data_IF_538735848064
#
_entry.id   IF_538735848064
#
_cell.length_a   1.000
_cell.length_b   1.000
_cell.length_c   1.000
_cell.angle_alpha   90.00
_cell.angle_beta   90.00
_cell.angle_gamma   90.00
#
_symmetry.space_group_name_H-M   'P 1'
#
loop_
_entity.id
_entity.type
_entity.pdbx_description
1 polymer ?
#
# COMPACT_ATOMS: atom_id res chain seq x y z
N UNK A 1 -18.70 3.96 -28.67
CA UNK A 1 -17.37 4.82 -28.55
C UNK A 1 -17.45 4.63 -26.90
N UNK A 2 -16.58 3.89 -26.85
CA UNK A 2 -15.78 3.17 -24.91
C UNK A 2 -15.14 4.41 -24.92
N UNK A 3 -15.69 5.15 -23.92
CA UNK A 3 -14.61 6.33 -23.02
C UNK A 3 -14.26 5.58 -22.08
N UNK A 4 -12.87 5.02 -21.87
CA UNK A 4 -11.98 4.23 -20.95
C UNK A 4 -11.38 5.74 -20.07
N UNK A 5 -12.16 6.09 -19.17
CA UNK A 5 -11.45 6.60 -18.31
C UNK A 5 -10.49 5.87 -17.63
N UNK A 6 -9.08 5.82 -17.85
CA UNK A 6 -8.20 5.59 -17.19
C UNK A 6 -8.16 5.81 -15.57
N UNK A 7 -7.99 5.08 -14.60
CA UNK A 7 -8.04 5.69 -13.19
C UNK A 7 -6.96 5.92 -12.94
N UNK A 8 -6.42 7.34 -12.59
CA UNK A 8 -5.11 7.73 -12.16
C UNK A 8 -4.66 7.21 -10.88
N UNK A 9 -5.67 6.17 -10.23
CA UNK A 9 -5.67 5.63 -8.86
C UNK A 9 -4.58 4.28 -8.56
N UNK A 10 -4.17 4.28 -10.25
CA UNK A 10 -3.60 2.87 -10.52
C UNK A 10 -1.67 3.53 -10.22
N UNK A 11 -1.63 4.62 -10.34
CA UNK A 11 -0.36 5.26 -10.52
C UNK A 11 0.43 4.92 -8.55
N UNK A 12 -0.26 5.46 -8.14
CA UNK A 12 0.08 5.92 -6.73
C UNK A 12 0.17 4.01 -6.17
N UNK A 13 -0.52 3.03 -6.03
CA UNK A 13 -0.22 1.81 -5.72
C UNK A 13 0.87 1.30 -6.00
N UNK A 14 1.57 1.61 -7.09
CA UNK A 14 2.80 0.79 -7.23
C UNK A 14 4.19 1.22 -6.44
N UNK A 15 3.72 2.75 -6.15
CA UNK A 15 4.73 3.13 -5.17
C UNK A 15 4.96 2.77 -3.54
N UNK A 16 3.76 2.08 -3.27
CA UNK A 16 3.47 1.62 -2.06
C UNK A 16 3.77 0.70 -1.83
N UNK A 17 4.41 -0.25 -2.66
CA UNK A 17 4.60 -2.03 -2.63
C UNK A 17 6.03 -2.21 -2.01
N UNK A 18 7.11 -1.24 -2.44
CA UNK A 18 8.24 -2.05 -2.82
C UNK A 18 9.61 -0.88 -2.29
N UNK A 19 10.33 -1.68 -1.20
CA UNK A 19 11.39 -1.52 -1.15
C UNK A 19 12.38 -0.42 -1.20
N UNK A 20 12.35 0.88 -0.46
CA UNK A 20 14.01 1.18 -1.20
C UNK A 20 15.33 0.77 -0.94
N UNK A 21 16.25 0.39 -1.53
CA UNK A 21 17.29 0.19 -1.53
C UNK A 21 18.42 1.12 -0.53
N UNK A 22 18.95 -0.66 0.02
CA UNK A 22 20.03 -0.64 1.16
C UNK A 22 21.43 -1.07 0.85
N UNK A 23 22.41 -0.72 0.23
CA UNK A 23 23.47 -1.27 0.06
C UNK A 23 24.51 -0.64 1.28
N UNK A 24 25.17 -1.52 1.38
CA UNK A 24 26.60 -1.54 2.39
C UNK A 24 27.42 -0.15 2.48
N UNK A 25 27.46 -0.14 3.87
CA UNK A 25 28.44 1.56 4.05
C UNK A 25 29.91 1.75 3.05
N UNK A 26 28.96 2.11 1.92
CA UNK A 26 29.76 3.28 1.21
C UNK A 26 28.38 4.33 0.13
N UNK A 27 28.68 5.15 0.54
CA UNK A 27 27.55 6.19 0.26
C UNK A 27 27.50 5.90 -1.06
N UNK A 28 26.41 5.44 -1.34
CA UNK A 28 25.73 5.19 -2.96
C UNK A 28 25.25 6.08 -3.91
N UNK A 29 26.22 6.22 -4.47
CA UNK A 29 26.04 7.64 -5.68
C UNK A 29 24.62 6.76 -6.36
N UNK A 30 23.90 7.32 -6.83
CA UNK A 30 22.43 7.29 -7.37
C UNK A 30 22.35 8.15 -8.52
N UNK A 31 21.92 7.84 -9.64
CA UNK A 31 21.22 9.10 -10.76
C UNK A 31 20.15 10.06 -10.19
N UNK A 32 20.63 11.15 -10.07
CA UNK A 32 19.19 12.16 -9.44
C UNK A 32 17.94 11.65 -9.86
N UNK A 33 17.98 11.55 -11.34
CA UNK A 33 16.58 10.88 -11.94
C UNK A 33 16.83 10.18 -12.82
N UNK A 34 15.64 9.26 -13.15
CA UNK A 34 15.38 7.83 -13.53
C UNK A 34 14.31 7.86 -14.68
N UNK A 35 13.84 7.69 -15.57
CA UNK A 35 12.89 7.49 -16.39
C UNK A 35 12.86 6.34 -17.22
N UNK A 36 11.33 5.44 -17.04
CA UNK A 36 11.11 4.49 -18.18
C UNK A 36 9.78 3.93 -17.78
N UNK A 37 9.38 3.21 -18.64
CA UNK A 37 8.27 2.13 -18.39
C UNK A 37 7.89 1.09 -17.91
N UNK A 38 7.35 0.62 -17.29
CA UNK A 38 6.62 -0.80 -16.74
C UNK A 38 5.65 -1.28 -16.88
N UNK A 39 5.44 -2.63 -16.40
CA UNK A 39 4.08 -3.25 -15.95
C UNK A 39 3.77 -3.89 -14.88
N UNK A 40 2.50 -3.76 -14.35
CA UNK A 40 2.27 -4.56 -12.91
C UNK A 40 1.25 -4.75 -12.95
N UNK A 41 1.17 -6.28 -12.53
CA UNK A 41 0.17 -7.33 -12.43
C UNK A 41 -0.35 -7.49 -10.71
N UNK A 42 -1.49 -7.04 -10.72
CA UNK A 42 -2.39 -7.25 -9.24
C UNK A 42 -3.39 -8.25 -9.05
N UNK A 43 -3.54 -9.11 -8.50
CA UNK A 43 -5.04 -9.89 -8.12
C UNK A 43 -5.36 -9.30 -6.83
N UNK A 44 -6.43 -8.28 -6.81
CA UNK A 44 -6.72 -8.23 -5.36
C UNK A 44 -8.37 -8.54 -5.32
N UNK A 45 -8.92 -8.68 -4.08
CA UNK A 45 -10.40 -8.78 -3.87
C UNK A 45 -10.61 -7.32 -4.08
N UNK A 46 -12.10 -7.49 -4.26
CA UNK A 46 -12.70 -5.80 -4.42
C UNK A 46 -12.53 -5.10 -3.01
N UNK A 47 -12.87 -5.84 -1.81
CA UNK A 47 -12.07 -4.65 -0.63
C UNK A 47 -11.83 -6.56 0.73
N UNK A 48 -11.46 -5.58 1.66
CA UNK A 48 -11.14 -6.83 2.59
C UNK A 48 -11.98 -7.76 3.02
N UNK A 49 -12.17 -9.07 3.17
CA UNK A 49 -12.97 -9.55 3.23
C UNK A 49 -14.14 -9.87 2.34
N UNK A 50 -14.13 -9.32 1.04
CA UNK A 50 -15.02 -9.95 -0.24
C UNK A 50 -14.33 -11.10 -0.84
N UNK A 51 -15.12 -12.23 -1.07
CA UNK A 51 -14.62 -13.21 -2.05
C UNK A 51 -14.88 -13.03 -3.54
N UNK A 52 -15.23 -12.02 -4.06
CA UNK A 52 -15.03 -11.24 -6.00
C UNK A 52 -13.25 -11.15 -5.37
N UNK A 53 -12.79 -12.04 -6.42
CA UNK A 53 -11.19 -11.68 -6.84
C UNK A 53 -11.09 -10.57 -8.54
N UNK A 54 -10.08 -9.93 -8.37
CA UNK A 54 -10.01 -9.01 -9.63
C UNK A 54 -8.16 -9.47 -10.19
N UNK A 55 -8.27 -9.77 -11.18
CA UNK A 55 -6.93 -9.04 -11.97
C UNK A 55 -6.12 -7.54 -12.85
N UNK A 56 -5.67 -7.31 -12.47
CA UNK A 56 -5.19 -6.06 -13.21
C UNK A 56 -3.66 -6.42 -13.88
N UNK A 57 -3.85 -5.99 -15.07
CA UNK A 57 -2.41 -5.73 -15.94
C UNK A 57 -2.59 -4.07 -16.28
N UNK A 58 -1.85 -3.36 -15.79
CA UNK A 58 -1.40 -1.95 -16.17
C UNK A 58 -0.02 -1.84 -16.73
N UNK A 59 -0.22 -0.82 -17.29
CA UNK A 59 1.59 -0.30 -17.82
C UNK A 59 1.44 0.77 -17.15
N UNK A 60 2.59 1.12 -16.67
CA UNK A 60 2.98 1.90 -15.63
C UNK A 60 3.94 2.74 -16.15
N UNK A 61 4.24 4.42 -16.15
CA UNK A 61 5.42 5.28 -16.52
C UNK A 61 6.43 4.39 -15.18
N UNK A 62 7.66 4.76 -15.19
CA UNK A 62 8.68 5.02 -14.21
C UNK A 62 9.47 6.07 -14.11
N UNK A 63 9.18 6.85 -12.98
CA UNK A 63 9.67 8.14 -13.10
C UNK A 63 10.44 8.37 -11.28
N UNK A 64 11.45 7.77 -11.30
CA UNK A 64 12.33 8.88 -9.90
C UNK A 64 13.04 9.49 -9.91
N UNK A 65 12.58 10.82 -8.99
CA UNK A 65 13.55 11.96 -9.15
C UNK A 65 14.06 12.16 -7.35
N UNK A 66 15.27 12.08 -7.55
CA UNK A 66 15.59 12.33 -5.89
C UNK A 66 15.95 14.04 -5.57
N UNK A 67 15.06 14.32 -4.70
CA UNK A 67 15.34 15.26 -4.08
C UNK A 67 15.89 14.69 -2.80
N UNK A 68 16.87 16.24 -2.24
CA UNK A 68 17.40 16.34 -1.24
C UNK A 68 16.49 16.19 0.20
N UNK A 69 15.13 16.75 -0.05
CA UNK A 69 14.11 16.65 1.32
C UNK A 69 13.08 15.65 0.43
N UNK A 70 12.59 15.25 -0.07
CA UNK A 70 11.84 14.01 -0.74
C UNK A 70 12.21 12.75 -0.96
N UNK A 71 12.07 11.63 -0.43
CA UNK A 71 12.74 10.40 0.11
C UNK A 71 11.16 9.98 -0.58
N UNK A 72 11.17 8.59 -1.54
CA UNK A 72 9.96 7.92 -2.27
C UNK A 72 10.47 6.52 -1.85
N UNK A 73 9.72 5.66 -1.13
CA UNK A 73 10.25 4.24 -0.88
C UNK A 73 8.60 3.32 -0.63
N UNK A 74 8.97 2.32 -0.35
CA UNK A 74 7.89 1.17 -0.34
C UNK A 74 6.88 1.67 0.76
N UNK A 75 6.64 2.87 1.35
CA UNK A 75 5.84 3.10 2.40
C UNK A 75 4.99 4.24 2.03
N UNK A 76 5.42 5.16 0.74
CA UNK A 76 5.13 6.04 0.19
C UNK A 76 6.07 7.43 -0.56
N UNK A 77 5.77 8.42 -0.66
CA UNK A 77 6.13 9.54 -0.71
C UNK A 77 6.91 10.17 0.45
N UNK A 78 7.97 10.20 1.09
CA UNK A 78 8.13 10.91 2.31
C UNK A 78 8.82 12.07 2.08
N UNK A 79 8.41 12.95 3.03
CA UNK A 79 9.17 14.29 3.28
C UNK A 79 9.33 14.04 4.17
N UNK A 80 10.66 14.35 5.11
CA UNK A 80 11.09 13.99 6.44
C UNK A 80 11.02 15.23 6.89
N UNK A 81 9.73 15.25 8.04
CA UNK A 81 9.17 16.03 8.83
C UNK A 81 9.92 16.50 9.92
N UNK A 82 10.55 15.51 10.67
CA UNK A 82 11.56 15.27 11.44
C UNK A 82 12.78 14.35 11.39
N UNK A 83 13.52 14.32 11.34
CA UNK A 83 14.74 13.40 11.43
C UNK A 83 15.34 13.18 12.47
N UNK A 84 15.44 12.52 13.20
CA UNK A 84 16.29 12.41 14.26
C UNK A 84 17.25 10.28 14.25
N UNK A 85 18.46 10.42 14.56
CA UNK A 85 18.63 8.91 14.41
C UNK A 85 17.95 7.42 14.78
N UNK A 86 17.11 7.63 15.99
CA UNK A 86 16.18 7.08 16.16
C UNK A 86 15.04 6.80 15.98
N UNK A 87 14.37 8.34 15.18
CA UNK A 87 12.82 7.97 14.85
C UNK A 87 13.10 9.34 13.75
N UNK A 88 12.11 8.91 12.95
CA UNK A 88 11.29 9.62 11.54
C UNK A 88 9.79 10.18 11.55
N UNK A 89 9.73 11.01 10.92
CA UNK A 89 8.21 11.49 10.71
C UNK A 89 8.28 11.60 8.99
N UNK A 90 7.36 10.40 8.63
CA UNK A 90 7.39 10.43 7.44
C UNK A 90 5.92 11.21 6.59
N UNK A 91 5.51 11.52 5.73
CA UNK A 91 3.97 11.38 4.81
C UNK A 91 3.94 9.81 4.68
N UNK A 92 2.74 9.12 5.02
CA UNK A 92 2.54 7.70 4.38
C UNK A 92 0.95 7.94 3.03
N UNK A 93 0.97 7.26 2.66
CA UNK A 93 0.18 7.40 1.34
C UNK A 93 0.04 6.21 0.97
N UNK A 94 -1.45 5.71 0.85
CA UNK A 94 -2.82 4.64 0.23
C UNK A 94 -3.76 4.61 -0.14
N UNK A 95 -3.95 3.66 -1.49
CA UNK A 95 -4.88 3.99 -2.42
C UNK A 95 -5.85 2.94 -2.52
N UNK A 96 -7.07 3.13 -2.49
CA UNK A 96 -7.93 1.69 -2.83
C UNK A 96 -8.75 1.80 -4.23
N UNK A 97 -8.85 0.51 -5.13
CA UNK A 97 -9.54 1.17 -6.08
C UNK A 97 -11.05 0.77 -6.40
N UNK A 98 -11.73 1.33 -7.09
CA UNK A 98 -12.92 1.22 -7.17
C UNK A 98 -13.67 0.16 -7.43
N UNK A 99 -15.19 -0.38 -6.86
CA UNK A 99 -15.71 -1.34 -7.05
C UNK A 99 -17.16 -1.44 -7.13
N UNK A 100 -17.44 -2.05 -8.33
CA UNK A 100 -18.96 -1.92 -9.38
C UNK A 100 -19.42 -3.16 -8.29
N UNK A 101 -20.58 -2.19 -7.59
CA UNK A 101 -21.38 -3.14 -6.49
C UNK A 101 -21.78 -4.41 -7.39
N UNK A 102 -22.53 -3.81 -8.82
CA UNK A 102 -23.41 -4.64 -9.73
C UNK A 102 -22.23 -5.71 -9.84
N UNK A 103 -20.69 -5.80 -9.89
CA UNK A 103 -19.81 -6.93 -10.09
C UNK A 103 -19.64 -7.81 -8.93
N UNK A 104 -20.30 -7.17 -7.79
CA UNK A 104 -19.49 -8.04 -6.44
C UNK A 104 -21.18 -8.24 -5.85
N UNK A 105 -21.21 -9.88 -5.66
CA UNK A 105 -22.65 -10.35 -5.34
C UNK A 105 -23.16 -10.13 -3.96
N UNK A 106 -22.09 -10.11 -3.12
CA UNK A 106 -22.45 -9.00 -2.11
C UNK A 106 -22.96 -8.24 -1.40
N UNK A 107 -22.39 -7.14 -2.88
CA UNK A 107 -22.93 -5.96 -2.64
C UNK A 107 -24.35 -5.13 -3.49
N UNK A 108 -24.71 -6.73 -4.54
CA UNK A 108 -25.48 -6.21 -5.46
C UNK A 108 -26.70 -4.91 -5.01
N UNK A 109 -26.93 -4.44 -5.78
CA UNK A 109 -27.91 -3.03 -5.85
C UNK A 109 -27.11 -2.09 -4.59
N UNK A 110 -26.16 -2.24 -4.44
CA UNK A 110 -25.55 -1.01 -3.37
C UNK A 110 -25.04 0.32 -4.43
N UNK A 111 -24.81 1.41 -3.75
CA UNK A 111 -23.70 2.21 -4.40
C UNK A 111 -22.29 1.56 -4.48
N UNK A 112 -22.06 1.42 -5.57
CA UNK A 112 -20.65 1.71 -5.86
C UNK A 112 -19.56 2.04 -5.14
N UNK A 113 -18.46 1.72 -4.73
CA UNK A 113 -17.28 2.29 -3.66
C UNK A 113 -16.29 2.92 -4.31
N UNK A 114 -16.60 4.26 -4.68
CA UNK A 114 -15.45 5.10 -5.21
C UNK A 114 -13.80 5.07 -4.62
N UNK A 115 -13.52 4.95 -5.52
CA UNK A 115 -11.80 4.83 -5.46
C UNK A 115 -11.32 6.11 -4.71
N UNK A 116 -10.59 5.65 -3.57
CA UNK A 116 -10.17 6.51 -2.26
C UNK A 116 -8.72 6.69 -1.92
N UNK A 117 -8.01 7.48 -1.85
CA UNK A 117 -6.69 8.22 -0.77
C UNK A 117 -6.82 7.92 0.54
N UNK A 118 -5.73 7.57 0.70
CA UNK A 118 -5.58 8.09 2.65
C UNK A 118 -4.28 8.61 2.15
N UNK A 119 -4.00 9.35 3.46
CA UNK A 119 -2.82 9.89 3.63
C UNK A 119 -2.48 10.71 4.75
N UNK A 120 -1.36 11.12 5.19
CA UNK A 120 -1.11 11.48 6.60
C UNK A 120 0.34 11.00 6.96
N UNK A 121 0.07 11.34 8.22
CA UNK A 121 1.76 10.88 9.11
C UNK A 121 2.27 9.64 9.26
N UNK A 122 3.38 9.54 9.41
CA UNK A 122 3.67 8.04 9.57
C UNK A 122 4.70 8.44 10.69
N UNK A 123 5.00 7.74 12.23
CA UNK A 123 6.17 7.92 13.03
C UNK A 123 6.74 6.66 12.68
N UNK A 124 8.10 6.62 12.42
CA UNK A 124 9.20 5.36 11.62
C UNK A 124 9.96 5.41 13.27
N UNK A 125 10.30 4.47 13.65
CA UNK A 125 10.83 4.11 14.88
C UNK A 125 11.84 2.87 14.58
N UNK A 126 13.59 3.06 14.54
CA UNK A 126 14.44 2.27 14.07
C UNK A 126 14.71 1.70 15.30
N UNK A 127 14.56 0.15 15.54
CA UNK A 127 14.50 -0.10 16.72
C UNK A 127 15.80 -0.93 16.36
N UNK A 128 16.23 -1.42 15.47
CA UNK A 128 17.88 -2.48 15.46
C UNK A 128 18.42 -2.25 13.72
N UNK A 129 19.64 -2.08 13.64
CA UNK A 129 20.26 -2.24 12.48
C UNK A 129 21.64 -2.97 12.58
N UNK A 130 21.43 -4.54 11.76
CA UNK A 130 22.22 -5.56 11.97
C UNK A 130 23.49 -5.14 10.89
N UNK A 131 25.01 -6.18 10.94
CA UNK A 131 25.85 -6.14 9.67
C UNK A 131 25.90 -5.39 8.57
N UNK A 132 26.43 -4.06 8.99
CA UNK A 132 26.77 -3.32 7.89
C UNK A 132 25.03 -2.53 7.08
N UNK A 133 24.31 -2.74 8.35
CA UNK A 133 22.47 -2.12 7.52
C UNK A 133 22.23 -3.62 6.52
N UNK A 134 22.40 -4.56 6.73
CA UNK A 134 22.04 -5.56 6.08
C UNK A 134 20.67 -6.04 6.39
N UNK A 135 20.26 -5.90 8.07
CA UNK A 135 19.43 -5.76 8.39
C UNK A 135 18.49 -4.45 9.03
N UNK A 136 17.76 -4.79 8.87
CA UNK A 136 16.56 -3.42 9.49
C UNK A 136 15.34 -3.91 10.42
N UNK A 137 15.22 -3.36 11.31
CA UNK A 137 13.88 -3.69 11.83
C UNK A 137 13.30 -2.14 12.34
N UNK A 138 12.47 -2.09 11.89
CA UNK A 138 11.39 -0.85 12.40
C UNK A 138 10.05 -1.26 13.01
N UNK A 139 9.74 -0.12 13.48
CA UNK A 139 8.27 0.11 13.93
C UNK A 139 8.10 1.00 13.04
N UNK A 140 6.60 0.90 12.39
CA UNK A 140 6.45 1.90 11.23
C UNK A 140 4.40 2.62 11.85
N UNK A 141 4.41 3.45 12.45
CA UNK A 141 3.23 3.61 12.77
C UNK A 141 1.94 5.20 11.97
N UNK A 142 1.53 4.57 10.96
CA UNK A 142 0.70 5.40 10.05
C UNK A 142 -0.55 5.65 10.37
N UNK A 143 -0.99 7.27 10.37
CA UNK A 143 -2.19 7.48 11.01
C UNK A 143 -2.84 8.19 9.64
N UNK A 144 -3.51 7.81 9.04
CA UNK A 144 -3.93 8.39 7.63
C UNK A 144 -5.72 8.61 7.49
N UNK A 145 -5.74 9.47 7.24
CA UNK A 145 -6.80 10.01 6.48
C UNK A 145 -7.09 9.64 5.13
N UNK A 146 -8.60 9.49 5.42
CA UNK A 146 -9.07 8.72 3.87
C UNK A 146 -10.35 9.95 3.20
N UNK A 147 -9.98 9.48 2.25
CA UNK A 147 -10.70 10.48 0.83
C UNK A 147 -11.21 9.80 -0.38
N UNK A 148 -12.31 9.93 -0.62
CA UNK A 148 -13.03 9.33 -2.06
C UNK A 148 -12.28 10.25 -3.61
N UNK A 149 -12.09 9.77 -3.92
CA UNK A 149 -11.45 10.55 -5.58
C UNK A 149 -12.93 10.47 -6.13
N UNK A 150 -13.58 11.45 -6.42
CA UNK A 150 -15.01 11.90 -7.07
C UNK A 150 -14.69 13.63 -7.21
N UNK A 151 -15.88 14.37 -8.02
CA UNK A 151 -15.99 15.70 -7.93
C UNK A 151 -15.90 16.28 -6.98
N UNK A 152 -16.64 15.59 -6.03
CA UNK A 152 -16.85 16.09 -4.37
C UNK A 152 -16.08 15.35 -3.56
N UNK A 153 -14.90 14.95 -3.04
CA UNK A 153 -14.44 14.06 -2.60
C UNK A 153 -14.91 14.27 -1.18
N UNK A 154 -15.13 13.45 -0.43
CA UNK A 154 -15.98 13.20 0.74
C UNK A 154 -14.84 12.24 1.62
N UNK A 155 -15.14 12.94 3.21
CA UNK A 155 -14.26 12.02 4.21
C UNK A 155 -14.69 10.84 4.53
N UNK A 156 -13.73 9.50 4.10
CA UNK A 156 -14.37 8.22 4.41
C UNK A 156 -13.45 8.17 5.75
N UNK A 157 -13.09 8.81 6.69
CA UNK A 157 -12.79 8.12 8.26
C UNK A 157 -11.06 8.51 7.98
N UNK A 158 -10.67 7.89 9.08
CA UNK A 158 -9.02 7.70 9.59
C UNK A 158 -8.67 6.21 9.98
N UNK A 159 -8.24 5.84 9.07
CA UNK A 159 -6.91 4.54 9.78
C UNK A 159 -5.52 4.71 10.56
N UNK A 160 -5.30 3.61 11.78
CA UNK A 160 -4.07 3.38 12.43
C UNK A 160 -3.72 2.19 11.80
N UNK A 161 -2.73 1.93 11.48
CA UNK A 161 -2.02 0.31 11.17
C UNK A 161 -0.25 0.75 11.71
N UNK A 162 -0.27 0.33 12.86
CA UNK A 162 1.32 -0.11 13.29
C UNK A 162 1.65 -1.26 13.02
N UNK A 163 2.54 -1.32 12.05
CA UNK A 163 3.44 -2.69 12.01
C UNK A 163 4.81 -2.45 12.16
N UNK A 164 5.81 -3.99 12.63
CA UNK A 164 6.90 -4.43 12.69
C UNK A 164 7.23 -4.68 11.23
N UNK A 165 8.16 -4.08 10.66
CA UNK A 165 8.93 -4.16 9.34
C UNK A 165 10.04 -4.58 9.79
N UNK A 166 10.85 -5.77 8.80
CA UNK A 166 11.92 -5.91 9.08
C UNK A 166 12.35 -6.30 7.43
N UNK A 167 13.70 -6.09 6.84
CA UNK A 167 14.32 -5.82 5.81
C UNK A 167 15.74 -6.42 5.68
N UNK A 168 15.92 -7.30 4.63
CA UNK A 168 17.18 -7.91 4.45
C UNK A 168 17.55 -7.75 2.79
N UNK A 169 18.94 -6.66 3.47
CA UNK A 169 19.51 -6.92 2.06
C UNK A 169 20.81 -8.69 1.15
N UNK A 170 21.15 -8.19 0.36
CA UNK A 170 21.97 -9.03 -0.09
C UNK A 170 21.49 -10.62 0.25
N UNK A 171 20.38 -11.29 -0.07
CA UNK A 171 19.75 -12.56 0.25
C UNK A 171 20.67 -13.62 -1.04
N UNK A 172 21.47 -14.79 -0.11
CA UNK A 172 22.01 -15.14 -0.78
C UNK A 172 23.25 -15.04 -1.03
N UNK A 173 24.06 -13.90 -1.28
CA UNK A 173 25.08 -13.35 -1.88
C UNK A 173 24.68 -12.42 -3.00
N UNK A 174 23.55 -12.30 -3.45
CA UNK A 174 23.25 -11.74 -4.50
C UNK A 174 22.05 -10.29 -4.24
N UNK A 175 22.19 -9.46 -4.77
CA UNK A 175 21.25 -7.99 -4.86
C UNK A 175 19.77 -7.95 -4.45
N UNK A 176 19.28 -9.15 -4.33
CA UNK A 176 18.24 -9.32 -3.59
C UNK A 176 17.68 -8.38 -2.30
N UNK A 177 16.31 -7.63 -2.22
CA UNK A 177 15.68 -7.51 -1.20
C UNK A 177 14.15 -8.12 -0.65
N UNK A 178 14.47 -8.71 0.37
CA UNK A 178 13.18 -9.17 1.11
C UNK A 178 12.62 -7.86 2.27
N UNK A 179 11.44 -7.83 2.45
CA UNK A 179 10.66 -6.65 3.14
C UNK A 179 9.79 -7.73 3.53
N UNK A 180 9.41 -7.63 5.10
CA UNK A 180 8.33 -8.23 5.50
C UNK A 180 7.63 -7.15 6.78
N UNK A 181 6.15 -7.36 6.52
CA UNK A 181 5.46 -6.68 7.78
C UNK A 181 4.55 -7.35 8.27
N UNK A 182 4.05 -6.74 9.68
CA UNK A 182 3.14 -7.95 10.66
C UNK A 182 2.61 -6.02 11.21
N UNK A 183 1.39 -6.26 11.44
CA UNK A 183 0.84 -5.47 12.35
C UNK A 183 -1.01 -5.23 12.44
N UNK A 184 -1.60 -5.21 13.81
CA UNK A 184 -3.24 -4.41 13.51
C UNK A 184 -2.90 -3.87 12.88
N UNK A 185 -4.64 -3.34 12.37
CA UNK A 185 -4.99 -2.37 11.42
C UNK A 185 -6.81 -1.82 12.77
N UNK A 186 -6.44 -0.59 12.62
CA UNK A 186 -7.83 -0.13 13.65
C UNK A 186 -8.25 0.82 11.97
N UNK A 187 -9.49 1.22 12.63
CA UNK A 187 -10.49 2.77 11.69
C UNK A 187 -11.54 3.09 12.70
N UNK A 188 -11.86 4.02 11.89
CA UNK A 188 -13.15 5.11 12.57
C UNK A 188 -14.30 4.02 11.82
N UNK A 189 -15.15 4.45 12.98
CA UNK A 189 -16.79 3.83 12.36
C UNK A 189 -16.93 4.24 11.06
N UNK A 190 -16.62 5.58 10.50
CA UNK A 190 -16.53 6.06 9.10
C UNK A 190 -16.42 5.60 8.05
N UNK A 191 -14.97 4.89 8.46
CA UNK A 191 -14.49 3.50 7.71
C UNK A 191 -14.89 2.70 7.40
N UNK A 192 -14.91 1.97 8.33
CA UNK A 192 -15.48 0.77 8.31
C UNK A 192 -17.55 1.05 7.82
N UNK A 193 -18.05 1.46 7.85
CA UNK A 193 -19.27 1.94 7.50
C UNK A 193 -19.46 2.10 6.16
N UNK A 194 -18.19 2.38 5.69
CA UNK A 194 -18.14 2.91 4.23
C UNK A 194 -18.16 1.32 3.61
N UNK A 195 -17.21 0.77 3.94
CA UNK A 195 -16.96 -0.75 3.52
C UNK A 195 -17.83 -2.18 3.96
N UNK A 196 -18.18 -2.11 4.97
CA UNK A 196 -18.91 -3.26 5.32
C UNK A 196 -20.68 -2.07 6.14
N UNK A 197 -20.94 -1.63 5.89
CA UNK A 197 -22.22 -0.36 6.29
C UNK A 197 -23.40 -1.36 5.19
N UNK A 198 -24.46 -1.62 6.07
CA UNK A 198 -26.12 -2.05 4.89
C UNK A 198 -26.88 -1.04 5.54
N UNK A 199 -27.19 -0.29 4.58
CA UNK A 199 -28.39 0.57 5.26
C UNK A 199 -29.77 -0.07 5.51
N UNK A 200 -30.67 0.05 5.72
CA UNK A 200 -32.11 -0.44 5.95
C UNK A 200 -32.50 -0.53 4.45
N UNK A 201 -32.18 0.30 3.39
CA UNK A 201 -32.60 1.08 2.20
C UNK A 201 -31.89 -0.44 1.39
N UNK A 202 -30.36 -0.40 1.90
CA UNK A 202 -30.04 -1.81 1.22
C UNK A 202 -30.21 -3.47 1.54
N UNK A 203 -30.91 -3.14 2.68
CA UNK A 203 -31.30 -4.90 3.45
C UNK A 203 -32.00 -5.38 2.84
N UNK A 204 -31.60 -6.99 2.94
CA UNK A 204 -32.41 -7.78 2.20
C UNK A 204 -32.38 -9.18 3.23
N UNK A 205 -33.47 -10.11 2.59
CA UNK A 205 -33.31 -11.24 3.80
C UNK A 205 -31.71 -11.76 3.68
N UNK A 206 -31.36 -11.87 2.74
CA UNK A 206 -29.78 -12.86 2.75
C UNK A 206 -28.49 -11.73 3.04
N UNK A 207 -28.84 -10.46 3.31
CA UNK A 207 -28.51 -9.55 3.44
C UNK A 207 -28.54 -7.92 4.66
N UNK A 208 -28.98 -8.66 5.59
CA UNK A 208 -29.46 -7.55 6.52
C UNK A 208 -28.88 -6.63 6.97
N UNK A 209 -29.91 -5.44 7.24
CA UNK A 209 -29.59 -3.91 8.05
C UNK A 209 -27.88 -3.99 9.21
N UNK A 210 -26.65 -3.71 8.82
CA UNK A 210 -25.48 -3.73 9.53
C UNK A 210 -24.88 -2.28 9.74
N UNK A 211 -24.63 -2.22 10.66
CA UNK A 211 -24.27 -0.62 11.75
C UNK A 211 -22.36 -0.87 12.01
N UNK A 212 -21.58 -0.86 10.98
CA UNK A 212 -19.74 -1.30 11.27
C UNK A 212 -19.58 -0.60 12.27
N UNK A 213 -19.08 -0.35 13.42
CA UNK A 213 -18.32 0.34 14.53
C UNK A 213 -16.32 0.71 14.30
N UNK A 214 -16.50 1.69 14.59
CA UNK A 214 -15.16 1.97 14.77
C UNK A 214 -14.17 1.06 16.27
N UNK A 215 -12.96 0.66 15.10
CA UNK A 215 -12.15 -0.18 16.15
C UNK A 215 -11.32 -1.12 15.43
N UNK A 216 -10.91 -2.15 16.15
CA UNK A 216 -10.01 -3.40 15.25
C UNK A 216 -10.06 -3.78 14.12
N UNK A 217 -9.57 -4.04 13.11
CA UNK A 217 -10.04 -4.37 11.36
C UNK A 217 -9.21 -5.27 11.07
N UNK A 218 -8.44 -5.89 12.19
CA UNK A 218 -7.77 -7.43 11.55
C UNK A 218 -6.33 -7.16 11.82
N UNK A 219 -5.64 -8.05 11.29
CA UNK A 219 -4.58 -8.09 11.39
C UNK A 219 -3.51 -8.58 9.84
N UNK A 220 -2.32 -7.80 9.78
CA UNK A 220 -2.17 -7.77 8.03
C UNK A 220 -0.61 -8.57 8.38
N UNK A 221 -0.08 -9.56 7.14
CA UNK A 221 1.29 -9.91 6.92
C UNK A 221 1.63 -9.20 5.46
N UNK A 222 2.31 -8.78 5.19
CA UNK A 222 3.09 -8.56 3.82
C UNK A 222 4.61 -9.50 3.65
N UNK A 223 4.83 -9.93 2.45
CA UNK A 223 6.21 -10.33 2.03
C UNK A 223 6.54 -9.69 1.21
N UNK A 224 7.68 -8.80 0.87
CA UNK A 224 7.96 -8.33 -1.11
C UNK A 224 9.39 -9.21 -1.30
N UNK A 225 9.47 -8.95 -1.97
CA UNK A 225 10.77 -9.44 -3.15
C UNK A 225 11.31 -8.52 -3.73
N UNK A 226 12.30 -7.86 -3.63
CA UNK A 226 12.80 -7.15 -4.85
C UNK A 226 13.98 -6.97 -5.55
N UNK A 227 14.05 -6.38 -6.94
CA UNK A 227 15.59 -6.77 -7.50
C UNK A 227 15.49 -5.71 -8.29
N UNK A 228 16.98 -4.83 -8.15
CA UNK A 228 17.63 -4.30 -9.22
C UNK A 228 18.35 -4.33 -10.10
N UNK A 229 18.23 -4.34 -11.45
CA UNK A 229 19.48 -4.43 -12.33
C UNK A 229 20.10 -3.44 -13.01
N UNK A 230 20.42 -3.46 -13.49
CA UNK A 230 21.34 -2.37 -14.07
C UNK A 230 20.69 -1.30 -14.93
N UNK A 231 19.90 -1.61 -16.18
CA UNK A 231 18.25 -1.09 -16.64
C UNK A 231 17.12 -1.50 -16.34
N UNK A 232 17.24 -2.40 -15.32
CA UNK A 232 15.20 -2.98 -15.10
C UNK A 232 15.30 -3.16 -13.58
N UNK A 233 14.04 -2.72 -13.46
CA UNK A 233 14.00 -3.18 -11.84
C UNK A 233 12.79 -4.18 -11.81
N UNK A 234 12.57 -5.07 -10.79
CA UNK A 234 11.79 -6.40 -10.54
C UNK A 234 11.20 -6.10 -9.01
N UNK A 235 10.26 -6.18 -8.88
CA UNK A 235 9.68 -6.57 -7.24
C UNK A 235 7.92 -7.36 -7.51
N UNK A 236 8.07 -8.07 -6.19
CA UNK A 236 6.45 -8.83 -6.21
C UNK A 236 6.65 -8.55 -4.88
N UNK A 237 4.83 -8.88 -4.46
CA UNK A 237 4.87 -9.08 -2.93
C UNK A 237 3.26 -9.75 -2.72
N UNK A 238 3.38 -10.64 -1.87
CA UNK A 238 2.58 -11.08 -1.09
C UNK A 238 1.62 -10.54 0.35
N UNK A 239 0.12 -10.47 0.19
CA UNK A 239 -0.13 -9.97 1.62
C UNK A 239 -1.20 -10.59 1.89
N UNK A 240 -1.56 -11.05 3.34
CA UNK A 240 -2.40 -11.65 4.25
C UNK A 240 -2.67 -11.36 5.02
N UNK A 241 -4.53 -10.82 5.03
CA UNK A 241 -5.11 -10.15 5.94
C UNK A 241 -5.77 -11.51 6.94
N UNK A 242 -6.12 -11.62 8.28
CA UNK A 242 -7.14 -12.20 9.32
C UNK A 242 -7.91 -10.86 9.46
N UNK A 243 -9.37 -11.24 9.17
CA UNK A 243 -10.43 -10.32 10.07
C UNK A 243 -11.47 -10.91 10.79
N UNK A 244 -10.72 -12.02 12.01
CA UNK A 244 -10.99 -12.49 12.31
C UNK A 244 -11.25 -11.70 13.81
N UNK A 245 -11.92 -11.36 14.81
CA UNK A 245 -11.73 -10.48 15.65
C UNK A 245 -12.45 -8.79 15.41
N UNK A 246 -12.14 -8.64 13.92
CA UNK A 246 -12.45 -7.36 13.68
C UNK A 246 -13.94 -7.18 13.81
N UNK A 247 -14.49 -5.44 14.47
CA UNK A 247 -15.31 -5.19 14.92
C UNK A 247 -16.60 -5.09 14.06
N UNK A 248 -16.28 -5.40 12.64
CA UNK A 248 -17.03 -5.77 11.30
C UNK A 248 -17.10 -6.98 10.82
N UNK A 249 -16.47 -8.16 11.80
CA UNK A 249 -16.48 -9.29 11.20
C UNK A 249 -18.11 -10.14 10.93
N UNK A 250 -19.29 -9.65 11.74
CA UNK A 250 -19.98 -10.40 11.20
C UNK A 250 -21.26 -9.37 10.42
N UNK A 251 -20.45 -8.62 9.50
CA UNK A 251 -21.48 -8.24 8.07
C UNK A 251 -21.29 -8.68 7.05
N UNK A 252 -22.88 -8.69 6.54
CA UNK A 252 -22.89 -9.47 5.93
C UNK A 252 -22.28 -9.22 4.59
N UNK A 253 -21.26 -8.36 4.48
CA UNK A 253 -20.48 -7.61 3.49
C UNK A 253 -19.19 -8.60 3.52
N UNK A 254 -18.65 -9.29 4.52
CA UNK A 254 -17.78 -10.03 4.98
C UNK A 254 -17.76 -11.53 4.75
N UNK A 255 -17.42 -11.95 3.36
CA UNK A 255 -17.66 -13.45 2.72
C UNK A 255 -17.00 -14.00 2.88
N UNK A 256 -15.78 -13.96 3.49
CA UNK A 256 -14.20 -14.68 4.03
C UNK A 256 -13.52 -13.87 5.73
N UNK A 257 -13.34 -14.40 6.20
CA UNK A 257 -12.74 -13.96 7.65
C UNK A 257 -11.25 -13.86 6.89
N UNK A 258 -10.79 -13.84 5.87
CA UNK A 258 -9.48 -13.25 5.55
C UNK A 258 -9.47 -12.66 4.13
N UNK A 259 -8.31 -11.94 3.71
CA UNK A 259 -7.90 -11.25 2.75
C UNK A 259 -6.49 -11.44 2.24
N UNK A 260 -6.78 -11.75 0.79
CA UNK A 260 -5.62 -12.51 -0.07
C UNK A 260 -5.32 -11.39 -1.09
N UNK A 261 -4.36 -10.52 -1.25
CA UNK A 261 -3.63 -10.19 -2.25
C UNK A 261 -2.52 -10.76 -3.18
N UNK A 262 -1.50 -10.27 -4.24
CA UNK A 262 -0.34 -10.58 -4.51
C UNK A 262 -0.52 -9.61 -5.78
N UNK A 263 0.99 -9.57 -6.27
CA UNK A 263 1.28 -8.26 -7.14
C UNK A 263 2.75 -8.52 -7.64
N UNK A 264 2.92 -8.32 -8.39
CA UNK A 264 4.63 -8.13 -9.19
C UNK A 264 4.43 -6.75 -10.32
N UNK A 265 5.83 -6.21 -10.67
CA UNK A 265 6.30 -5.33 -11.12
C UNK A 265 7.43 -5.10 -11.66
N UNK A 266 7.57 -4.77 -12.77
CA UNK A 266 8.76 -4.53 -13.99
C UNK A 266 8.68 -3.35 -14.57
N UNK A 267 9.99 -3.03 -14.42
CA UNK A 267 10.47 -1.48 -15.05
C UNK A 267 11.49 -1.80 -15.98
N UNK A 268 11.36 -1.36 -17.09
CA UNK A 268 12.51 -0.96 -17.86
C UNK A 268 13.01 0.66 -17.66
N UNK A 269 14.36 0.79 -17.60
CA UNK A 269 14.94 1.67 -17.43
C UNK A 269 15.93 2.70 -18.38
N UNK A 270 15.53 2.87 -19.45
CA UNK A 270 16.81 3.26 -20.01
C UNK A 270 16.98 4.71 -20.46
N UNK A 271 16.92 5.22 -19.03
CA UNK A 271 17.25 6.94 -19.20
C UNK A 271 17.73 7.40 -17.72
N UNK A 272 19.13 7.71 -17.35
CA UNK A 272 19.09 7.88 -16.48
C UNK A 272 19.71 9.87 -15.93
N UNK A 273 19.89 10.08 -15.20
CA UNK A 273 21.16 11.21 -15.24
C UNK A 273 22.20 11.11 -15.06
N UNK A 274 23.13 11.79 -15.50
CA UNK A 274 24.56 11.87 -15.23
C UNK A 274 25.02 12.54 -14.03
N UNK A 275 24.33 13.13 -13.42
CA UNK A 275 24.11 13.89 -12.40
C UNK A 275 23.50 12.59 -11.15
N UNK A 276 24.84 12.55 -10.11
CA UNK A 276 24.83 11.48 -9.52
C UNK A 276 24.62 12.04 -8.01
N UNK A 277 23.81 11.61 -6.66
CA UNK A 277 23.37 12.45 -5.33
C UNK A 277 23.60 11.29 -4.61
N UNK A 278 24.64 11.75 -3.46
CA UNK A 278 24.33 10.71 -2.28
C UNK A 278 23.18 10.50 -2.02
N UNK A 279 22.95 9.11 -1.96
CA UNK A 279 22.02 8.31 -0.91
C UNK A 279 22.14 8.67 0.14
N UNK A 280 21.32 9.64 1.59
CA UNK A 280 21.63 9.08 3.23
C UNK A 280 20.58 8.39 3.32
N UNK A 281 21.02 7.19 3.65
CA UNK A 281 20.01 6.44 4.06
C UNK A 281 20.17 6.30 6.11
#
# INVERSE_FOLDING_TARGET
MIKTHLPIAGLILCAALFPGWSKQAAAEMLPQWELGAGVVGLLLPDYRGSDEVRSYLLPVPYIIYRLEWIKADRTGIHSTLLDREEAEVNLSLSATPPVRSGNNRAREGMNDLKPMVEFGPSLDIHLWRGDGRRFKLDVRTPVRAAFTVESHPRDAGVSLSPTLNFDVAGIGGRPWQLGMLAGPIFATRRQHRYFYGVSESDARPDRPAFDAHGGYAGLQFLVALSRRFEKAWFGAYARYDTLRGAVFEDSPLVRRPYYVSAGFAIAWIPLQSSTMVERDD
#
